data_IF_118902559473
#
_entry.id   IF_118902559473
#
_cell.length_a   1.000
_cell.length_b   1.000
_cell.length_c   1.000
_cell.angle_alpha   90.00
_cell.angle_beta   90.00
_cell.angle_gamma   90.00
#
_symmetry.space_group_name_H-M   'P 1'
#
loop_
_entity.id
_entity.type
_entity.pdbx_description
1 polymer ?
#
# COMPACT_ATOMS: atom_id res chain seq x y z
N UNK A 1 -12.08 -22.36 -0.65
CA UNK A 1 -12.01 -20.61 -0.94
C UNK A 1 -10.94 -20.56 -1.91
N UNK A 2 -11.73 -20.02 -3.13
CA UNK A 2 -10.37 -19.76 -3.83
C UNK A 2 -9.20 -18.54 -3.32
N UNK A 3 -8.19 -18.77 -4.11
CA UNK A 3 -7.20 -17.71 -3.70
C UNK A 3 -7.43 -16.28 -4.45
N UNK A 4 -7.69 -15.61 -3.87
CA UNK A 4 -7.21 -14.21 -5.26
C UNK A 4 -6.43 -14.24 -6.11
N UNK A 5 -6.41 -14.29 -6.95
CA UNK A 5 -5.60 -13.94 -7.78
C UNK A 5 -5.86 -13.02 -9.27
N UNK A 6 -4.90 -12.19 -9.97
CA UNK A 6 -5.42 -11.79 -11.37
C UNK A 6 -5.61 -12.96 -12.52
N UNK A 7 -5.45 -14.11 -12.49
CA UNK A 7 -5.82 -15.14 -13.01
C UNK A 7 -7.18 -15.00 -13.10
N UNK A 8 -8.00 -15.52 -12.27
CA UNK A 8 -9.23 -16.29 -12.02
C UNK A 8 -10.29 -14.88 -11.52
N UNK A 9 -9.94 -13.77 -11.43
CA UNK A 9 -10.18 -12.51 -10.76
C UNK A 9 -9.49 -11.53 -12.05
N UNK A 10 -10.31 -11.80 -13.19
CA UNK A 10 -9.29 -10.52 -13.95
C UNK A 10 -9.74 -9.00 -14.01
N UNK A 11 -9.10 -7.95 -14.46
CA UNK A 11 -9.98 -6.81 -14.10
C UNK A 11 -8.57 -5.99 -14.53
N UNK A 12 -9.03 -4.17 -14.34
CA UNK A 12 -7.61 -3.66 -14.71
C UNK A 12 -6.21 -3.60 -13.83
N UNK A 13 -5.52 -2.99 -14.95
CA UNK A 13 -4.44 -2.88 -13.88
C UNK A 13 -3.33 -1.21 -14.50
N UNK A 14 -3.08 -0.92 -13.36
CA UNK A 14 -2.54 0.61 -13.11
C UNK A 14 -1.64 1.24 -13.08
N UNK A 15 -0.55 1.73 -13.84
CA UNK A 15 0.74 2.18 -13.55
C UNK A 15 1.22 2.89 -12.56
N UNK A 16 2.33 2.28 -11.73
CA UNK A 16 2.43 2.64 -10.77
C UNK A 16 2.97 4.29 -10.29
N UNK A 17 2.29 4.99 -9.67
CA UNK A 17 1.96 6.34 -9.45
C UNK A 17 2.14 6.13 -7.89
N UNK A 18 1.70 5.09 -6.92
CA UNK A 18 1.63 5.86 -5.20
C UNK A 18 2.49 4.66 -4.60
N UNK A 19 3.45 5.23 -3.99
CA UNK A 19 4.24 4.85 -2.92
C UNK A 19 3.58 4.64 -1.55
N UNK A 20 3.20 3.64 -1.03
CA UNK A 20 2.10 3.60 0.29
C UNK A 20 3.25 2.75 1.38
N UNK A 21 3.66 3.56 2.39
CA UNK A 21 4.52 2.86 3.35
C UNK A 21 3.19 2.37 4.48
N UNK A 22 3.22 1.36 4.71
CA UNK A 22 2.31 -0.06 5.42
C UNK A 22 1.79 -0.54 4.90
N UNK A 23 0.90 -1.40 5.50
CA UNK A 23 0.38 -2.90 4.87
C UNK A 23 -0.96 -2.99 5.50
N UNK A 24 -1.23 -2.04 6.68
CA UNK A 24 -2.26 -2.28 8.11
C UNK A 24 -3.17 -2.52 7.25
N UNK A 25 -4.32 -2.70 8.05
CA UNK A 25 -5.75 -2.93 7.63
C UNK A 25 -6.44 -0.75 7.55
N UNK A 26 -6.25 -0.43 8.10
CA UNK A 26 -6.68 1.30 8.10
C UNK A 26 -5.97 1.68 6.57
N UNK A 27 -5.17 1.11 5.88
CA UNK A 27 -4.44 1.82 4.62
C UNK A 27 -5.65 1.32 3.64
N UNK A 28 -6.02 -0.37 3.54
CA UNK A 28 -6.26 -1.00 3.25
C UNK A 28 -7.70 -0.73 2.85
N UNK A 29 -8.62 -0.41 3.94
CA UNK A 29 -10.02 0.01 3.98
C UNK A 29 -10.11 1.31 3.74
N UNK A 30 -9.16 2.19 3.90
CA UNK A 30 -10.17 3.55 3.61
C UNK A 30 -8.96 4.20 2.18
N UNK A 31 -7.32 4.31 2.60
CA UNK A 31 -6.79 4.95 1.54
C UNK A 31 -6.92 3.99 0.20
N UNK A 32 -6.50 2.40 0.24
CA UNK A 32 -6.70 1.64 -1.03
C UNK A 32 -7.94 1.64 -1.82
N UNK A 33 -9.21 1.62 -0.61
CA UNK A 33 -10.15 1.53 -1.45
C UNK A 33 -10.84 3.31 -2.07
N UNK A 34 -10.42 4.63 -1.35
CA UNK A 34 -10.84 5.63 -2.18
C UNK A 34 -10.14 5.30 -3.33
N UNK A 35 -8.91 4.73 -3.49
CA UNK A 35 -7.95 5.18 -4.90
C UNK A 35 -8.63 4.05 -5.82
N UNK A 36 -9.00 2.71 -5.37
CA UNK A 36 -9.91 1.82 -6.15
C UNK A 36 -11.13 2.29 -6.45
N UNK A 37 -12.00 3.61 -6.09
CA UNK A 37 -12.84 3.81 -6.75
C UNK A 37 -12.64 5.04 -7.46
N UNK A 38 -11.89 5.95 -7.25
CA UNK A 38 -11.08 6.75 -7.57
C UNK A 38 -10.79 6.28 -9.43
N UNK A 39 -10.14 5.32 -9.83
CA UNK A 39 -9.92 5.13 -10.49
C UNK A 39 -10.91 4.48 -11.65
N UNK A 40 -12.16 4.09 -11.02
CA UNK A 40 -13.53 3.53 -11.38
C UNK A 40 -14.05 4.98 -12.05
N UNK A 41 -14.52 5.82 -11.48
CA UNK A 41 -14.92 6.51 -11.85
C UNK A 41 -14.31 8.56 -12.14
N UNK A 42 -13.03 8.32 -12.16
CA UNK A 42 -12.24 9.14 -13.22
C UNK A 42 -10.94 8.31 -13.73
N UNK A 43 -10.10 9.59 -14.10
CA UNK A 43 -9.29 9.01 -15.33
C UNK A 43 -7.68 9.13 -14.22
N UNK A 44 -8.05 9.43 -13.18
CA UNK A 44 -6.83 9.26 -11.55
C UNK A 44 -5.79 7.97 -12.18
N UNK A 45 -6.28 6.50 -12.92
CA UNK A 45 -5.28 5.38 -13.79
C UNK A 45 -3.88 5.48 -12.62
N UNK A 46 -4.50 5.30 -11.29
CA UNK A 46 -2.99 5.44 -10.45
C UNK A 46 -2.41 3.64 -9.62
N UNK A 47 -1.78 2.90 -9.51
CA UNK A 47 -1.15 2.24 -9.03
C UNK A 47 -0.65 2.36 -8.13
N UNK A 48 -0.85 1.07 -6.74
CA UNK A 48 -0.41 1.33 -5.41
C UNK A 48 0.77 0.31 -5.55
N UNK A 49 1.85 0.82 -5.33
CA UNK A 49 2.87 0.10 -4.57
C UNK A 49 3.38 0.22 -3.02
N UNK A 50 3.10 -0.81 -2.33
CA UNK A 50 3.20 -1.34 -0.99
C UNK A 50 4.40 -1.32 -0.25
N UNK A 51 4.70 -0.74 0.57
CA UNK A 51 6.54 -1.16 1.35
C UNK A 51 5.94 -1.14 2.27
N UNK A 52 6.78 -2.24 3.14
CA UNK A 52 6.54 -3.15 4.01
C UNK A 52 7.56 -2.40 5.09
N UNK A 53 7.39 -1.57 6.14
CA UNK A 53 8.41 -0.98 6.72
C UNK A 53 8.83 -1.97 8.11
N UNK A 54 8.41 -3.54 8.15
CA UNK A 54 8.67 -3.91 9.54
C UNK A 54 9.29 -5.27 8.55
N UNK A 55 10.04 -5.98 9.33
CA UNK A 55 10.47 -7.12 9.13
C UNK A 55 9.67 -8.17 9.72
N UNK A 56 8.43 -9.26 9.05
CA UNK A 56 7.34 -9.77 9.72
C UNK A 56 7.06 -10.62 8.60
N UNK A 57 6.53 -12.02 8.67
CA UNK A 57 6.05 -12.32 7.72
C UNK A 57 4.78 -12.53 7.83
N UNK A 58 4.38 -12.10 8.61
CA UNK A 58 2.53 -11.46 9.49
C UNK A 58 1.95 -10.11 8.94
N UNK A 59 1.21 -9.99 8.60
CA UNK A 59 0.19 -11.26 7.65
C UNK A 59 0.82 -11.68 6.20
N UNK A 60 0.80 -12.66 5.82
CA UNK A 60 1.03 -13.20 4.16
C UNK A 60 1.68 -11.20 3.12
N UNK A 61 1.94 -11.23 2.40
CA UNK A 61 2.52 -10.04 1.73
C UNK A 61 1.16 -10.66 0.31
N UNK A 62 0.75 -9.55 0.67
CA UNK A 62 -0.13 -9.08 -0.76
C UNK A 62 0.08 -9.41 -1.86
N UNK A 63 1.45 -9.57 -2.62
CA UNK A 63 1.78 -9.91 -3.55
C UNK A 63 1.35 -11.32 -3.81
N UNK A 64 1.04 -12.50 -2.73
CA UNK A 64 0.86 -13.71 -2.95
C UNK A 64 -0.56 -13.83 -3.31
N UNK A 65 -1.26 -13.19 -3.48
CA UNK A 65 -2.46 -12.63 -4.13
C UNK A 65 -2.93 -11.68 -5.28
N UNK A 66 -1.57 -12.06 -5.76
CA UNK A 66 -1.21 -10.61 -6.52
C UNK A 66 -1.85 -9.18 -6.57
N UNK A 67 -1.46 -8.57 -5.15
CA UNK A 67 -1.89 -7.48 -4.78
C UNK A 67 -3.93 -6.96 -4.40
N UNK A 68 -4.38 -8.17 -5.37
CA UNK A 68 -5.91 -8.36 -4.67
C UNK A 68 -6.24 -8.83 -3.64
N UNK A 69 -7.27 -7.83 -2.68
CA UNK A 69 -7.61 -8.46 -1.50
C UNK A 69 -9.22 -7.80 -1.04
N UNK A 70 -10.28 -8.26 -0.54
CA UNK A 70 -11.67 -8.06 -0.21
C UNK A 70 -11.47 -6.61 1.70
N UNK A 71 -11.86 -5.48 0.71
CA UNK A 71 -12.77 -4.78 1.60
C UNK A 71 -13.82 -4.95 1.91
N UNK A 72 -14.42 -5.15 3.13
CA UNK A 72 -15.82 -4.78 3.45
C UNK A 72 -16.23 -3.66 4.41
N UNK A 73 -17.28 -2.88 3.74
CA UNK A 73 -17.25 -1.84 4.24
C UNK A 73 -19.07 -1.98 5.25
N UNK A 74 -18.75 -1.88 6.44
CA UNK A 74 -20.02 -2.10 7.01
C UNK A 74 -20.66 -1.13 8.01
N UNK A 75 -22.06 -0.72 8.09
CA UNK A 75 -22.13 0.40 9.03
C UNK A 75 -23.77 0.58 8.83
N UNK A 76 -24.49 1.55 9.61
CA UNK A 76 -26.03 2.10 9.11
C UNK A 76 -25.80 3.43 7.70
N UNK A 77 -26.85 3.04 7.04
CA UNK A 77 -27.37 3.89 6.43
C UNK A 77 -28.20 5.11 6.72
N UNK A 78 -28.22 6.26 5.73
CA UNK A 78 -29.07 7.10 6.07
C UNK A 78 -30.48 7.08 6.69
N UNK A 79 -30.82 5.77 6.49
CA UNK A 79 -32.39 5.41 7.10
C UNK A 79 -31.97 4.24 8.25
N UNK A 80 -30.81 4.42 8.77
CA UNK A 80 -30.92 3.73 10.29
C UNK A 80 -30.59 1.68 9.84
N UNK A 81 -30.76 1.61 8.57
CA UNK A 81 -30.78 0.18 8.09
C UNK A 81 -29.28 -0.13 7.84
N UNK A 82 -28.93 -1.47 9.10
CA UNK A 82 -27.21 -1.93 8.29
C UNK A 82 -26.95 -2.76 6.75
N UNK A 83 -25.59 -1.95 6.49
CA UNK A 83 -25.36 -1.71 4.86
C UNK A 83 -24.15 -3.00 5.14
N UNK A 84 -23.77 -3.83 4.38
CA UNK A 84 -22.21 -4.64 4.45
C UNK A 84 -22.24 -4.76 3.02
N UNK A 85 -21.21 -4.05 2.69
CA UNK A 85 -20.43 -4.03 0.96
C UNK A 85 -19.58 -4.86 0.79
N UNK A 86 -18.79 -5.24 -0.10
CA UNK A 86 -17.81 -6.02 -0.20
C UNK A 86 -17.55 -5.71 -1.99
N UNK A 87 -15.68 -5.23 -1.75
CA UNK A 87 -15.41 -4.61 -3.05
C UNK A 87 -13.96 -5.32 -2.90
N UNK A 88 -13.78 -6.01 -4.36
CA UNK A 88 -12.31 -6.08 -4.94
C UNK A 88 -11.15 -4.67 -4.90
N UNK A 89 -10.70 -5.00 -4.00
CA UNK A 89 -9.41 -4.07 -4.26
C UNK A 89 -8.70 -4.75 -5.12
N UNK A 90 -8.04 -3.83 -6.58
CA UNK A 90 -7.66 -3.93 -7.50
C UNK A 90 -6.85 -3.06 -7.61
N UNK A 91 -6.56 -1.55 -7.14
CA UNK A 91 -5.27 -0.31 -7.42
C UNK A 91 -4.53 -1.11 -6.37
N UNK A 92 -4.22 -1.95 -5.93
CA UNK A 92 -2.83 -2.23 -5.53
C UNK A 92 -2.01 -3.40 -6.34
N UNK A 93 -0.70 -2.96 -6.60
CA UNK A 93 -0.03 -3.71 -7.85
C UNK A 93 0.95 -4.64 -7.45
N UNK A 94 1.45 -4.47 -6.10
CA UNK A 94 2.70 -5.51 -5.46
C UNK A 94 2.87 -4.71 -3.84
N UNK A 95 3.98 -5.56 -3.23
CA UNK A 95 3.96 -5.04 -2.25
C UNK A 95 5.71 -5.29 -2.26
N UNK A 96 6.10 -4.77 -1.41
CA UNK A 96 7.77 -4.61 -1.65
C UNK A 96 8.38 -4.87 0.44
N UNK A 97 9.01 -6.14 0.22
CA UNK A 97 9.64 -5.55 1.68
C UNK A 97 10.99 -4.72 1.51
N UNK A 98 10.98 -3.94 2.49
CA UNK A 98 12.54 -2.72 2.49
C UNK A 98 13.83 -3.90 2.91
N UNK A 99 13.38 -4.84 3.37
CA UNK A 99 14.26 -5.64 4.08
C UNK A 99 15.10 -6.69 3.86
N UNK A 100 14.11 -7.28 2.52
CA UNK A 100 14.44 -8.38 1.52
C UNK A 100 14.62 -7.95 0.22
N UNK A 101 14.00 -6.54 -0.06
CA UNK A 101 13.78 -6.29 -1.71
C UNK A 101 13.86 -4.44 -1.50
N UNK A 102 15.43 -4.35 -0.64
CA UNK A 102 16.24 -3.14 -0.83
C UNK A 102 16.48 -2.30 -1.88
N UNK A 103 16.43 -2.72 -3.23
CA UNK A 103 16.88 -2.22 -4.32
C UNK A 103 15.91 -2.08 -5.39
N UNK A 104 15.02 -2.95 -5.12
CA UNK A 104 13.48 -2.85 -5.92
C UNK A 104 12.52 -1.12 -5.43
N UNK A 105 13.12 -1.28 -3.70
CA UNK A 105 12.42 0.06 -3.55
C UNK A 105 13.29 1.02 -3.22
N UNK A 106 14.81 0.73 -3.96
CA UNK A 106 15.31 2.04 -4.13
C UNK A 106 14.40 2.63 -5.83
N UNK A 107 14.39 1.46 -6.55
CA UNK A 107 14.06 1.98 -8.28
C UNK A 107 12.51 2.39 -7.65
N UNK A 108 11.99 2.53 -6.62
CA UNK A 108 10.73 3.00 -6.96
C UNK A 108 10.88 4.99 -6.86
N UNK A 109 11.74 6.01 -6.27
CA UNK A 109 12.35 6.80 -6.01
C UNK A 109 12.75 7.12 -7.29
N UNK A 110 13.24 6.58 -8.16
CA UNK A 110 13.60 6.56 -9.78
C UNK A 110 12.63 7.08 -10.90
N UNK A 111 11.10 6.55 -10.07
CA UNK A 111 10.36 6.80 -11.26
C UNK A 111 9.49 7.75 -11.24
N UNK A 112 9.64 8.09 -12.26
CA UNK A 112 9.39 9.74 -12.80
C UNK A 112 7.73 9.74 -13.18
N UNK A 113 7.10 8.67 -13.10
CA UNK A 113 5.11 8.76 -12.67
C UNK A 113 4.92 8.18 -11.82
N UNK A 114 5.59 8.10 -10.46
CA UNK A 114 5.49 8.65 -8.99
C UNK A 114 5.29 9.92 -8.44
N UNK A 115 3.94 10.07 -7.99
CA UNK A 115 3.00 11.33 -7.55
C UNK A 115 2.48 11.78 -6.14
N UNK A 116 2.10 10.11 -5.50
CA UNK A 116 1.66 10.37 -4.08
C UNK A 116 2.36 10.00 -3.55
N UNK A 117 2.47 9.70 -2.11
CA UNK A 117 3.31 8.90 -1.44
C UNK A 117 2.48 8.73 -0.05
N UNK A 118 2.20 7.74 0.60
CA UNK A 118 1.02 7.78 1.61
C UNK A 118 1.80 7.09 2.63
N UNK A 119 1.26 7.44 4.29
CA UNK A 119 1.85 6.67 5.24
C UNK A 119 0.90 6.62 6.31
N UNK A 120 1.06 5.57 6.91
CA UNK A 120 0.65 5.78 8.52
C UNK A 120 1.31 4.79 9.48
N UNK A 121 2.17 5.47 9.81
CA UNK A 121 3.06 5.57 10.98
C UNK A 121 3.30 5.15 12.29
N UNK A 122 1.66 5.98 12.74
CA UNK A 122 1.30 6.74 13.52
C UNK A 122 2.27 8.00 14.27
N UNK A 123 1.86 8.53 14.92
CA UNK A 123 2.59 9.37 16.07
C UNK A 123 3.70 8.67 16.25
N UNK A 124 4.46 8.05 16.88
CA UNK A 124 5.08 7.02 17.14
C UNK A 124 6.14 6.45 16.32
N UNK A 125 5.64 6.39 14.91
CA UNK A 125 6.55 6.11 13.45
C UNK A 125 7.21 7.34 13.35
N UNK A 126 7.09 8.49 13.26
CA UNK A 126 7.43 9.85 13.12
C UNK A 126 8.64 10.48 14.09
N UNK A 127 9.35 9.30 14.65
CA UNK A 127 10.38 9.86 15.43
C UNK A 127 11.33 9.97 15.35
N UNK A 128 12.39 10.50 15.48
CA UNK A 128 13.94 10.64 15.21
C UNK A 128 14.61 9.27 16.21
N UNK A 129 15.50 8.50 15.69
CA UNK A 129 16.82 7.82 15.76
C UNK A 129 18.39 8.11 15.85
N UNK A 130 18.92 8.22 17.05
CA UNK A 130 19.89 8.46 16.79
C UNK A 130 21.08 7.81 16.54
N UNK A 131 20.55 6.46 15.97
CA UNK A 131 21.39 5.66 15.58
C UNK A 131 21.63 5.31 14.09
N UNK A 132 20.26 5.78 13.61
CA UNK A 132 20.25 6.30 11.93
C UNK A 132 21.63 6.47 11.32
N UNK A 133 22.23 6.04 10.36
CA UNK A 133 23.50 6.26 9.66
C UNK A 133 22.97 6.69 8.13
N UNK A 134 23.62 7.31 7.29
CA UNK A 134 23.29 7.59 5.95
C UNK A 134 23.47 6.31 5.63
N UNK A 135 24.66 5.37 5.99
CA UNK A 135 24.43 4.57 4.98
C UNK A 135 23.41 3.03 5.16
N UNK A 136 22.80 3.43 6.04
CA UNK A 136 21.82 2.13 6.31
C UNK A 136 21.26 1.78 5.34
N UNK A 137 20.63 -0.01 5.41
CA UNK A 137 19.92 -0.35 4.33
C UNK A 137 19.36 -1.35 5.01
N UNK A 138 18.03 -1.28 5.55
CA UNK A 138 17.20 -0.10 5.39
C UNK A 138 17.82 0.95 6.85
N UNK A 139 17.70 1.74 6.68
CA UNK A 139 17.35 3.14 8.10
C UNK A 139 16.60 2.37 9.06
N UNK A 140 16.15 2.35 10.27
CA UNK A 140 15.52 2.02 11.21
C UNK A 140 14.02 3.11 10.87
N UNK A 141 14.34 4.16 11.09
CA UNK A 141 13.39 5.26 11.15
C UNK A 141 12.36 5.63 10.21
N UNK A 142 11.14 5.96 9.76
CA UNK A 142 10.48 6.28 8.80
C UNK A 142 11.12 7.36 7.99
N UNK A 143 11.34 8.48 9.03
CA UNK A 143 11.84 9.73 8.20
C UNK A 143 13.00 9.68 7.69
N UNK A 144 14.23 8.54 8.13
CA UNK A 144 15.36 8.27 7.23
C UNK A 144 15.45 7.62 6.34
N UNK A 145 14.21 6.24 6.26
CA UNK A 145 13.76 5.99 5.04
C UNK A 145 13.41 6.84 4.04
N UNK A 146 12.85 7.69 4.44
CA UNK A 146 12.40 9.17 3.22
C UNK A 146 13.19 9.79 2.95
N UNK A 147 14.37 10.51 3.58
CA UNK A 147 15.60 11.12 3.52
C UNK A 147 15.98 10.35 2.44
N UNK A 148 16.60 9.34 2.61
CA UNK A 148 17.47 8.95 1.62
C UNK A 148 17.15 9.14 0.02
N UNK A 149 16.02 9.97 -0.08
CA UNK A 149 14.99 9.99 -1.12
C UNK A 149 14.40 11.14 -2.06
N UNK A 150 14.61 12.10 -1.05
CA UNK A 150 15.22 13.72 -1.47
C UNK A 150 16.32 13.71 -1.73
#
# INVERSE_FOLDING_TARGET
MNTLNRRDFPGARYPERIIQFGEGNFLRAFVDWQIDLLNEHTDLNSGVVIVRPIQSDFPPSLSTQDGLYTTIIRGLNEQGEAVSDARLIRSVNREISVYSQYDEFLKLAHNPDMRFVFSNTTEAGISYHAGDKFDDAPAVSYPAKRTRRL
#
